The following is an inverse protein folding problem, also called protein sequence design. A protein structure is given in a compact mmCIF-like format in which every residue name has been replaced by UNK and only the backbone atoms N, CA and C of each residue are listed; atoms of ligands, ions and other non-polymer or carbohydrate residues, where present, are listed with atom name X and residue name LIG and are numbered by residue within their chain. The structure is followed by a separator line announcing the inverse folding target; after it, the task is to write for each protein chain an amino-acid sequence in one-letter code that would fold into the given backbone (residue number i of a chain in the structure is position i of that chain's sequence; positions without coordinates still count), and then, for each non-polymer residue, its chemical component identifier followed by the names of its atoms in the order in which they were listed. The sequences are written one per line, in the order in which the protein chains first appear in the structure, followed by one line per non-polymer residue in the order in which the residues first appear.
data_IF_064475443300
#
_entry.id   IF_064475443300
#
_cell.length_a   1.000
_cell.length_b   1.000
_cell.length_c   1.000
_cell.angle_alpha   90.00
_cell.angle_beta   90.00
_cell.angle_gamma   90.00
#
_symmetry.space_group_name_H-M   'P 1'
#
loop_
_entity.id
_entity.type
_entity.pdbx_description
1 polymer ?
#
# COMPACT_ATOMS: atom_id res chain seq x y z
N UNK A 1 2.05 -11.51 -18.05
CA UNK A 1 1.22 -10.87 -17.24
C UNK A 1 0.57 -9.86 -18.47
N UNK A 2 1.16 -8.67 -18.61
CA UNK A 2 0.91 -7.61 -19.63
C UNK A 2 0.34 -7.81 -20.93
N UNK A 3 1.30 -8.97 -21.49
CA UNK A 3 1.30 -9.40 -22.77
C UNK A 3 -0.43 -10.14 -22.94
N UNK A 4 -0.63 -10.41 -21.80
CA UNK A 4 -2.26 -11.75 -21.68
C UNK A 4 -3.46 -10.44 -21.46
N UNK A 5 -3.26 -9.85 -20.56
CA UNK A 5 -3.82 -8.13 -20.75
C UNK A 5 -4.58 -7.61 -21.98
N UNK A 6 -3.19 -7.20 -22.75
CA UNK A 6 -3.08 -6.68 -23.44
C UNK A 6 -4.05 -7.55 -24.96
N UNK A 7 -3.95 -8.83 -24.80
CA UNK A 7 -4.69 -10.04 -25.28
C UNK A 7 -6.21 -9.97 -25.17
N UNK A 8 -6.27 -9.47 -24.09
CA UNK A 8 -7.73 -9.43 -23.39
C UNK A 8 -8.70 -8.01 -23.50
N UNK A 9 -7.46 -6.79 -24.51
CA UNK A 9 -8.19 -5.41 -25.15
C UNK A 9 -7.53 -4.60 -24.30
N UNK A 10 -6.83 -5.03 -23.06
CA UNK A 10 -6.61 -3.80 -22.48
C UNK A 10 -5.23 -3.04 -22.72
N UNK A 11 -5.22 -1.24 -22.96
CA UNK A 11 -4.49 -0.85 -23.38
C UNK A 11 -3.72 -0.59 -22.42
N UNK A 12 -2.61 -0.32 -22.34
CA UNK A 12 -1.18 -0.21 -21.26
C UNK A 12 -0.56 1.17 -22.18
N UNK A 13 -0.94 2.23 -21.72
CA UNK A 13 -0.32 3.99 -21.88
C UNK A 13 1.22 3.98 -20.98
N UNK A 14 1.96 3.34 -21.34
CA UNK A 14 3.13 3.79 -20.35
C UNK A 14 3.81 4.87 -20.31
N UNK A 15 4.66 5.49 -19.17
CA UNK A 15 5.38 7.26 -19.09
C UNK A 15 4.37 8.08 -19.66
N UNK A 16 3.14 7.87 -19.28
CA UNK A 16 2.10 9.01 -19.23
C UNK A 16 2.20 9.73 -18.20
N UNK A 17 2.48 11.19 -18.39
CA UNK A 17 2.17 11.94 -16.81
C UNK A 17 1.08 12.84 -17.14
N UNK A 18 -0.02 12.79 -16.59
CA UNK A 18 -1.33 13.33 -16.62
C UNK A 18 -1.73 14.62 -16.12
N UNK A 19 -1.50 15.55 -17.06
CA UNK A 19 -1.79 17.17 -16.21
C UNK A 19 -3.14 17.72 -16.04
N UNK A 20 -4.09 17.45 -17.04
CA UNK A 20 -5.19 17.86 -16.67
C UNK A 20 -6.61 16.67 -17.15
N UNK A 21 -7.61 16.30 -16.05
CA UNK A 21 -8.93 15.58 -17.09
C UNK A 21 -10.21 16.52 -17.34
N UNK A 22 -10.50 16.78 -18.58
CA UNK A 22 -11.59 17.65 -18.68
C UNK A 22 -13.77 16.77 -19.26
N UNK A 23 -14.29 17.30 -18.48
CA UNK A 23 -15.42 16.90 -18.66
C UNK A 23 -15.55 17.46 -20.11
N UNK A 24 -16.52 16.52 -21.14
CA UNK A 24 -16.94 16.23 -22.42
C UNK A 24 -18.32 16.01 -22.53
N UNK A 25 -19.19 16.62 -21.59
CA UNK A 25 -20.82 15.93 -21.54
C UNK A 25 -20.62 14.61 -21.06
N UNK A 26 -20.88 13.83 -21.71
CA UNK A 26 -20.98 12.29 -21.04
C UNK A 26 -19.56 11.48 -21.10
N UNK A 27 -18.62 12.06 -21.29
CA UNK A 27 -17.24 11.65 -21.51
C UNK A 27 -16.15 12.49 -20.72
N UNK A 28 -15.40 11.89 -20.42
CA UNK A 28 -13.79 12.52 -19.98
C UNK A 28 -12.36 12.53 -20.92
N UNK A 29 -11.84 13.68 -20.59
CA UNK A 29 -10.40 13.62 -21.82
C UNK A 29 -9.76 13.92 -20.26
N UNK A 30 -8.69 12.84 -20.78
CA UNK A 30 -7.23 13.30 -19.96
C UNK A 30 -5.91 14.02 -20.97
N UNK A 31 -5.32 14.67 -20.80
CA UNK A 31 -4.56 15.00 -21.17
C UNK A 31 -3.19 14.96 -20.78
N UNK A 32 -2.22 14.55 -21.22
CA UNK A 32 -0.99 14.62 -20.80
C UNK A 32 -0.10 15.49 -21.92
N UNK A 33 1.18 15.00 -21.48
CA UNK A 33 2.11 16.40 -22.05
C UNK A 33 2.48 16.08 -23.88
N UNK A 34 2.08 14.61 -24.25
CA UNK A 34 1.99 14.49 -25.41
C UNK A 34 0.73 12.96 -26.04
N UNK A 35 0.14 13.07 -25.03
CA UNK A 35 -0.77 12.25 -24.63
C UNK A 35 -2.68 12.78 -24.33
N UNK A 36 -3.23 12.41 -25.37
CA UNK A 36 -4.82 12.48 -25.24
C UNK A 36 -5.94 11.11 -25.40
N UNK A 37 -5.91 11.07 -24.13
CA UNK A 37 -7.34 9.58 -23.63
C UNK A 37 -8.81 10.28 -23.94
N UNK A 38 -9.75 9.90 -24.59
CA UNK A 38 -11.51 9.96 -24.20
C UNK A 38 -11.70 8.60 -23.60
N UNK A 39 -12.48 8.46 -22.79
CA UNK A 39 -12.77 7.29 -21.46
C UNK A 39 -14.10 8.14 -21.34
N UNK A 40 -14.87 7.11 -20.84
CA UNK A 40 -16.64 7.02 -20.44
C UNK A 40 -16.47 7.30 -18.62
N UNK A 41 -15.66 6.68 -18.80
CA UNK A 41 -14.97 6.87 -17.05
C UNK A 41 -13.68 6.91 -16.96
N UNK A 42 -13.05 7.58 -15.75
CA UNK A 42 -11.82 7.55 -15.43
C UNK A 42 -11.79 7.08 -13.58
N UNK A 43 -10.90 6.20 -13.44
CA UNK A 43 -10.83 5.69 -12.18
C UNK A 43 -9.26 6.22 -11.66
N UNK A 44 -9.43 6.80 -10.48
CA UNK A 44 -8.11 7.23 -9.61
C UNK A 44 -7.64 5.88 -8.73
N UNK A 45 -6.30 5.20 -9.59
CA UNK A 45 -5.65 4.48 -8.64
C UNK A 45 -4.20 4.64 -8.21
N UNK A 46 -4.23 5.65 -8.12
CA UNK A 46 -2.90 6.21 -8.02
C UNK A 46 -1.94 5.84 -6.36
N UNK A 47 -3.14 5.39 -5.87
CA UNK A 47 -2.33 4.99 -4.18
C UNK A 47 -3.10 5.29 -3.22
N UNK A 48 -2.68 5.64 -1.62
CA UNK A 48 -3.80 5.55 -0.74
C UNK A 48 -2.69 6.23 0.18
N UNK A 49 -3.51 7.58 1.01
CA UNK A 49 -2.35 8.19 1.64
C UNK A 49 -3.11 8.06 3.36
N UNK A 50 -1.91 8.12 4.44
CA UNK A 50 -2.87 7.56 5.87
C UNK A 50 -3.92 8.65 6.15
N UNK A 51 -4.90 8.47 6.27
CA UNK A 51 -6.17 9.50 7.39
C UNK A 51 -5.61 9.89 8.70
N UNK A 52 -5.37 11.01 8.64
CA UNK A 52 -4.67 11.91 9.86
C UNK A 52 -5.44 13.22 10.17
N UNK A 53 -6.12 13.79 9.17
CA UNK A 53 -6.51 15.09 9.40
C UNK A 53 -7.60 15.72 10.04
N UNK A 54 -8.39 14.46 10.38
CA UNK A 54 -9.48 14.60 11.34
C UNK A 54 -9.46 14.36 13.02
N UNK A 55 -8.10 13.82 13.18
CA UNK A 55 -7.44 13.22 14.11
C UNK A 55 -6.97 14.38 15.96
N UNK A 56 -6.52 15.76 14.85
CA UNK A 56 -6.07 16.15 15.76
C UNK A 56 -4.56 15.53 16.41
N UNK A 57 -3.97 15.01 15.98
CA UNK A 57 -3.02 14.53 16.66
C UNK A 57 -1.53 15.12 17.35
N UNK A 58 -1.18 16.75 16.94
CA UNK A 58 -0.85 17.53 17.36
C UNK A 58 -1.20 17.91 19.22
N UNK A 59 -2.30 17.82 19.05
CA UNK A 59 -3.29 18.13 20.36
C UNK A 59 -2.66 16.80 21.31
N UNK A 60 -2.29 16.08 20.79
CA UNK A 60 -2.33 14.47 20.98
C UNK A 60 -0.61 14.18 21.39
N UNK A 61 0.00 15.01 21.59
CA UNK A 61 1.16 14.88 21.07
C UNK A 61 1.88 13.80 20.53
N UNK A 62 1.23 13.37 19.04
CA UNK A 62 1.72 12.64 18.50
C UNK A 62 2.35 13.15 17.07
N UNK A 63 3.60 12.28 16.82
CA UNK A 63 4.12 12.87 15.71
C UNK A 63 3.90 11.92 14.48
N UNK A 64 4.09 12.48 13.55
CA UNK A 64 3.51 11.78 12.29
C UNK A 64 3.67 13.13 11.07
N UNK A 65 3.97 12.60 9.62
CA UNK A 65 4.41 13.23 8.19
C UNK A 65 3.40 12.36 7.44
N UNK A 66 3.73 13.19 6.07
CA UNK A 66 2.62 12.62 5.19
C UNK A 66 2.76 11.12 4.34
N UNK A 67 3.32 10.30 5.47
CA UNK A 67 4.02 8.74 5.73
C UNK A 67 3.07 8.25 6.00
N UNK A 68 2.59 8.48 7.45
CA UNK A 68 1.58 8.16 8.46
C UNK A 68 2.18 8.39 9.83
N UNK A 69 1.75 7.93 11.15
CA UNK A 69 1.81 8.01 12.19
C UNK A 69 3.23 7.62 12.39
N UNK A 70 4.43 8.17 13.00
CA UNK A 70 5.70 7.76 13.48
C UNK A 70 5.50 6.41 14.73
N UNK A 71 5.78 5.25 14.68
CA UNK A 71 6.26 4.22 16.11
C UNK A 71 7.42 3.72 16.02
N UNK A 72 7.23 3.39 17.26
CA UNK A 72 8.65 2.71 17.69
C UNK A 72 8.37 1.13 17.46
N UNK A 73 9.27 0.11 17.44
CA UNK A 73 8.91 -1.36 17.16
C UNK A 73 8.06 -2.09 17.69
N UNK A 74 7.14 -1.23 19.31
CA UNK A 74 6.13 -1.74 19.67
C UNK A 74 4.64 -1.42 19.77
N UNK A 75 4.53 -0.58 18.21
CA UNK A 75 3.78 0.27 17.61
C UNK A 75 3.16 1.24 18.41
N UNK A 76 3.96 1.88 19.33
CA UNK A 76 3.56 3.25 20.20
C UNK A 76 4.01 4.38 19.59
N UNK A 77 3.06 4.87 20.03
CA UNK A 77 3.33 6.60 18.89
C UNK A 77 4.37 7.46 20.32
N UNK A 78 4.72 8.48 19.18
CA UNK A 78 5.65 9.63 20.55
C UNK A 78 4.99 9.74 21.80
N UNK A 79 3.37 9.69 22.00
CA UNK A 79 2.56 10.16 23.05
C UNK A 79 2.60 8.33 23.44
N UNK A 80 3.19 8.54 24.85
CA UNK A 80 3.18 6.53 25.43
C UNK A 80 2.24 5.98 25.40
N UNK A 81 0.64 6.54 25.50
CA UNK A 81 -0.02 6.30 25.96
C UNK A 81 -1.29 5.71 24.69
N UNK A 82 -0.83 5.69 23.29
CA UNK A 82 -1.28 5.94 22.34
C UNK A 82 -0.42 5.08 21.28
N UNK A 83 -1.46 4.06 20.67
CA UNK A 83 -0.54 3.30 19.76
C UNK A 83 -0.91 3.29 18.45
N UNK A 84 -0.27 2.94 17.16
CA UNK A 84 -0.90 2.94 16.24
C UNK A 84 -0.92 1.87 15.71
N UNK A 85 -1.59 1.14 14.32
CA UNK A 85 -1.37 -0.26 13.66
C UNK A 85 -2.34 0.47 12.07
N UNK A 86 -1.83 -0.07 11.12
CA UNK A 86 -2.38 -0.27 9.91
C UNK A 86 -1.56 0.46 8.65
N UNK A 87 -2.66 1.05 8.08
CA UNK A 87 -2.36 1.89 6.91
C UNK A 87 -2.34 3.07 7.79
N UNK A 88 -2.39 3.86 8.71
CA UNK A 88 -2.28 5.11 9.31
C UNK A 88 -0.89 5.08 9.17
N UNK A 89 -0.01 3.94 9.97
CA UNK A 89 1.34 3.75 10.51
C UNK A 89 2.53 4.15 9.27
N UNK A 90 3.51 5.17 9.50
CA UNK A 90 4.98 5.63 8.34
C UNK A 90 5.13 4.36 8.61
N UNK A 91 5.56 2.79 8.28
CA UNK A 91 6.07 2.05 8.03
C UNK A 91 5.94 1.59 6.61
N UNK A 92 7.16 0.57 6.14
CA UNK A 92 7.47 0.22 4.83
C UNK A 92 6.80 -1.36 4.69
N UNK A 93 6.09 -2.03 5.61
CA UNK A 93 5.57 -2.96 5.91
C UNK A 93 3.75 -2.62 4.68
N UNK A 94 3.87 -3.84 3.84
CA UNK A 94 2.26 -3.76 3.22
C UNK A 94 1.36 -3.58 3.72
N UNK A 95 0.58 -2.37 3.25
CA UNK A 95 -1.03 -1.91 3.79
C UNK A 95 -1.85 -3.04 3.13
N UNK A 96 -1.99 -3.80 3.74
CA UNK A 96 -2.85 -4.97 3.67
C UNK A 96 -3.69 -4.99 5.20
N UNK A 97 -4.66 -5.82 4.62
CA UNK A 97 -6.00 -6.17 5.83
C UNK A 97 -5.24 -7.56 6.36
N UNK A 98 -4.40 -8.54 6.30
CA UNK A 98 -4.02 -9.16 7.18
C UNK A 98 -2.86 -8.95 8.10
N UNK A 99 -2.07 -7.48 7.32
CA UNK A 99 -0.69 -6.73 8.06
C UNK A 99 -1.68 -6.37 9.40
N UNK A 100 -2.63 -5.23 8.74
CA UNK A 100 -3.03 -4.58 9.81
C UNK A 100 -3.68 -5.29 11.54
N UNK A 101 -4.68 -6.55 10.70
CA UNK A 101 -4.90 -7.28 11.84
C UNK A 101 -4.00 -8.00 12.58
N UNK A 102 -2.82 -8.54 12.23
CA UNK A 102 -1.87 -8.76 13.02
C UNK A 102 -1.33 -7.94 13.74
N UNK A 103 -1.19 -6.42 13.60
CA UNK A 103 -0.61 -5.54 14.14
C UNK A 103 -1.65 -4.78 15.51
N UNK A 104 -2.59 -5.13 15.07
CA UNK A 104 -3.95 -5.11 15.99
C UNK A 104 -3.98 -6.04 17.09
N UNK A 105 -3.87 -7.02 16.82
CA UNK A 105 -3.27 -8.49 17.53
C UNK A 105 -2.25 -8.08 18.38
N UNK A 106 -1.24 -7.66 17.79
CA UNK A 106 0.05 -7.27 18.63
C UNK A 106 0.12 -6.44 19.66
N UNK A 107 -0.58 -4.61 19.07
CA UNK A 107 -1.36 -3.83 20.20
C UNK A 107 -2.53 -4.08 21.57
N UNK A 108 -3.33 -5.02 21.36
CA UNK A 108 -3.61 -5.42 21.89
C UNK A 108 -3.38 -6.73 23.55
N UNK A 109 -2.19 -7.25 22.92
CA UNK A 109 -1.45 -8.13 23.48
C UNK A 109 -0.74 -7.05 24.38
N UNK A 110 0.05 -6.08 23.69
CA UNK A 110 0.59 -5.21 23.99
C UNK A 110 0.15 -3.93 25.29
N UNK A 111 -0.62 -3.94 25.13
CA UNK A 111 -2.09 -3.07 26.38
C UNK A 111 -1.87 -4.13 27.76
N UNK A 112 -2.23 -4.92 26.90
CA UNK A 112 -2.63 -6.83 27.97
C UNK A 112 -1.41 -6.68 29.34
N UNK A 113 -0.27 -6.43 28.37
CA UNK A 113 1.12 -6.63 29.21
C UNK A 113 1.24 -8.77 28.68
N UNK A 114 0.78 -8.81 27.87
CA UNK A 114 0.65 -10.41 27.37
C UNK A 114 1.98 -10.57 26.38
N UNK A 115 2.47 -9.63 26.20
CA UNK A 115 4.04 -9.44 25.88
C UNK A 115 4.72 -8.07 25.42
N UNK A 116 5.95 -8.73 25.89
CA UNK A 116 7.40 -7.26 26.31
C UNK A 116 7.73 -7.19 25.17
N UNK A 117 7.60 -8.18 23.96
CA UNK A 117 8.31 -8.39 23.01
C UNK A 117 8.53 -7.23 21.89
N UNK A 118 9.18 -6.95 21.20
CA UNK A 118 9.20 -5.87 19.44
C UNK A 118 8.09 -6.49 18.52
N UNK A 119 7.85 -6.27 18.09
CA UNK A 119 7.07 -6.56 16.56
C UNK A 119 7.67 -7.31 15.69
N UNK A 120 7.45 -8.52 15.56
CA UNK A 120 8.15 -9.11 14.38
C UNK A 120 7.48 -9.77 13.37
N UNK A 121 7.66 -9.74 12.47
CA UNK A 121 6.41 -9.60 11.21
C UNK A 121 7.02 -10.91 10.31
N UNK A 122 5.91 -12.42 10.13
CA UNK A 122 6.60 -13.09 9.35
C UNK A 122 7.00 -12.82 7.86
N UNK A 123 7.15 -13.55 7.35
CA UNK A 123 6.80 -12.96 6.01
C UNK A 123 5.44 -12.95 5.35
N UNK A 124 5.51 -12.18 4.76
CA UNK A 124 3.78 -11.05 4.68
C UNK A 124 3.18 -11.93 2.56
N UNK A 125 2.57 -12.87 2.30
CA UNK A 125 2.72 -13.21 1.08
C UNK A 125 1.42 -12.00 0.77
N UNK A 126 1.71 -11.35 -0.66
CA UNK A 126 1.41 -10.32 -1.22
C UNK A 126 0.53 -11.29 -2.68
N UNK A 127 -1.12 -10.32 -3.07
CA UNK A 127 -2.06 -10.89 -4.15
C UNK A 127 -2.08 -9.96 -4.74
N UNK A 128 -2.42 -9.91 -6.32
CA UNK A 128 -2.62 -8.69 -6.90
C UNK A 128 -3.92 -9.67 -7.96
N UNK A 129 -4.92 -9.23 -7.28
CA UNK A 129 -6.12 -9.74 -7.95
C UNK A 129 -6.61 -9.45 -9.33
N UNK A 130 -5.47 -9.66 -10.66
CA UNK A 130 -5.60 -9.26 -11.71
C UNK A 130 -6.24 -10.39 -12.31
N UNK A 131 -5.96 -10.63 -13.96
CA UNK A 131 -6.32 -11.73 -14.64
C UNK A 131 -5.71 -11.52 -15.93
N UNK A 132 -4.57 -12.42 -15.86
CA UNK A 132 -3.88 -13.36 -14.44
C UNK A 132 -3.90 -13.02 -13.49
N UNK A 133 -4.28 -13.89 -11.65
CA UNK A 133 -3.59 -13.79 -10.81
C UNK A 133 -1.95 -13.35 -10.39
N UNK A 134 -1.71 -12.32 -9.74
CA UNK A 134 -0.65 -12.54 -9.64
C UNK A 134 -0.20 -12.59 -7.56
N UNK A 135 0.56 -13.68 -7.44
CA UNK A 135 0.97 -13.91 -5.81
C UNK A 135 2.81 -13.70 -5.82
N UNK A 136 3.02 -12.90 -4.67
CA UNK A 136 4.44 -13.14 -4.08
C UNK A 136 4.56 -13.44 -2.39
N UNK A 137 5.68 -14.74 -1.87
CA UNK A 137 5.76 -14.47 -1.31
C UNK A 137 7.25 -14.97 -1.12
N UNK A 138 7.53 -14.48 0.36
CA UNK A 138 9.69 -14.15 0.52
C UNK A 138 10.16 -12.74 0.08
N UNK A 139 11.49 -13.40 -0.38
CA UNK A 139 11.81 -12.27 -1.27
C UNK A 139 12.06 -11.97 -2.21
N UNK A 140 11.88 -10.48 -2.77
CA UNK A 140 11.98 -10.27 -4.43
C UNK A 140 12.87 -10.47 -4.94
N UNK A 141 13.48 -10.60 -6.31
CA UNK A 141 14.29 -11.03 -7.05
C UNK A 141 15.97 -9.40 -7.05
N UNK A 142 15.25 -8.48 -6.32
CA UNK A 142 16.08 -7.44 -6.08
C UNK A 142 16.45 -7.19 -4.75
N UNK A 143 16.00 -8.35 -3.93
CA UNK A 143 16.87 -8.51 -2.65
C UNK A 143 17.31 -9.84 -2.22
N UNK A 144 18.03 -10.55 -3.47
CA UNK A 144 18.49 -11.87 -3.28
C UNK A 144 19.85 -11.96 -3.64
N UNK A 145 20.02 -12.86 -2.33
CA UNK A 145 21.66 -13.09 -2.69
C UNK A 145 22.07 -14.29 -3.78
N UNK A 146 23.38 -14.58 -4.04
CA UNK A 146 23.29 -15.82 -5.11
C UNK A 146 23.27 -16.63 -4.40
N UNK A 147 22.92 -17.23 -3.13
CA UNK A 147 22.39 -18.68 -2.30
C UNK A 147 20.55 -18.49 -2.33
N UNK A 148 20.06 -17.45 -2.40
CA UNK A 148 18.36 -17.66 -2.88
C UNK A 148 17.57 -18.43 -3.91
N UNK A 149 16.66 -19.23 -3.27
CA UNK A 149 15.91 -19.60 -4.19
C UNK A 149 14.70 -19.00 -4.78
N UNK A 150 14.68 -18.77 -6.53
CA UNK A 150 13.59 -17.98 -6.61
C UNK A 150 13.24 -18.66 -7.53
N UNK A 151 11.87 -19.21 -7.44
CA UNK A 151 10.87 -20.24 -8.27
C UNK A 151 9.33 -18.94 -8.74
N UNK A 152 9.26 -19.16 -9.92
CA UNK A 152 8.14 -18.49 -10.75
C UNK A 152 7.46 -19.80 -11.17
N UNK A 153 5.92 -19.63 -10.99
CA UNK A 153 5.29 -20.52 -11.40
C UNK A 153 3.75 -20.21 -11.68
N UNK A 154 3.10 -20.37 -12.73
CA UNK A 154 2.39 -20.29 -13.26
C UNK A 154 0.86 -20.76 -12.86
N UNK A 155 0.39 -20.41 -11.82
CA UNK A 155 -0.81 -20.76 -10.52
C UNK A 155 -2.58 -20.63 -11.51
#
# INVERSE_FOLDING_TARGET
AVHQMEASGIQFAFDVETQKIISEGSRYRLVGKETELVADMIFCATGRQPNTESLALEQANVVFDKHGIEVNDYLQTSNPKIFACGDIVSRKTPKLTPVATFEGNYVAKRITDATSEPIKYPIIPTIVYASPKLAEVGVTKSHTSSSDQVVEMDL
#
